data_IF_104115988647
#
_entry.id   IF_104115988647
#
_cell.length_a   1.000
_cell.length_b   1.000
_cell.length_c   1.000
_cell.angle_alpha   90.00
_cell.angle_beta   90.00
_cell.angle_gamma   90.00
#
_symmetry.space_group_name_H-M   'P 1'
#
loop_
_entity.id
_entity.type
_entity.pdbx_description
1 polymer ?
#
# COMPACT_ATOMS: atom_id res chain seq x y z
N UNK A 1 -6.21 5.23 10.37
CA UNK A 1 -5.81 5.70 9.22
C UNK A 1 -6.21 4.30 8.31
N UNK A 2 -6.40 4.94 6.92
CA UNK A 2 -6.15 3.66 5.59
C UNK A 2 -5.06 3.82 5.94
N UNK A 3 -4.41 2.26 5.30
CA UNK A 3 -3.49 1.46 4.79
C UNK A 3 -3.81 0.78 3.63
N UNK A 4 -2.79 0.96 2.63
CA UNK A 4 -2.99 0.13 1.30
C UNK A 4 -1.99 -0.82 1.12
N UNK A 5 -2.19 -1.73 0.68
CA UNK A 5 -1.93 -2.51 -0.03
C UNK A 5 -1.95 -2.64 -1.43
N UNK A 6 -0.56 -1.76 -2.37
CA UNK A 6 -0.85 -1.52 -3.79
C UNK A 6 0.10 -1.71 -4.59
N UNK A 7 -0.05 -1.83 -5.84
CA UNK A 7 0.79 -2.30 -7.07
C UNK A 7 1.34 -1.12 -7.41
N UNK A 8 2.81 -1.11 -7.65
CA UNK A 8 3.78 0.22 -8.23
C UNK A 8 4.03 -0.52 -9.53
N UNK A 9 3.84 -0.03 -10.84
CA UNK A 9 4.27 -0.42 -12.30
C UNK A 9 5.19 1.27 -12.56
N UNK A 10 5.73 0.80 -14.16
CA UNK A 10 6.18 1.79 -14.79
C UNK A 10 5.65 2.60 -15.45
N UNK A 11 5.88 4.03 -15.11
CA UNK A 11 5.14 5.13 -16.24
C UNK A 11 4.94 4.88 -17.18
N UNK A 12 5.87 4.02 -18.20
CA UNK A 12 6.20 3.76 -19.80
C UNK A 12 5.27 2.68 -20.11
N UNK A 13 4.80 2.10 -19.20
CA UNK A 13 4.32 1.14 -19.73
C UNK A 13 2.63 0.95 -19.93
N UNK A 14 2.16 -0.10 -20.15
CA UNK A 14 0.33 0.14 -20.56
C UNK A 14 -0.44 -0.53 -19.38
N UNK A 15 0.35 -0.71 -18.15
CA UNK A 15 -0.88 -0.99 -17.56
C UNK A 15 -1.05 0.18 -16.28
N UNK A 16 -2.95 0.10 -16.34
CA UNK A 16 -3.27 1.35 -15.56
C UNK A 16 -4.03 1.21 -14.39
N UNK A 17 -4.44 -0.45 -14.53
CA UNK A 17 -5.60 -0.46 -13.62
C UNK A 17 -5.53 -2.30 -13.69
N UNK A 18 -6.23 -2.80 -12.33
CA UNK A 18 -5.89 -4.01 -12.00
C UNK A 18 -6.29 -5.35 -12.91
N UNK A 19 -7.01 -4.89 -14.01
CA UNK A 19 -7.19 -5.79 -14.97
C UNK A 19 -6.33 -6.14 -16.00
N UNK A 20 -5.33 -5.27 -16.08
CA UNK A 20 -3.81 -5.18 -17.12
C UNK A 20 -2.66 -6.18 -16.50
N UNK A 21 -3.24 -6.23 -14.85
CA UNK A 21 -2.57 -7.24 -14.52
C UNK A 21 -1.93 -8.88 -14.47
N UNK A 22 -3.55 -9.04 -15.31
CA UNK A 22 -3.92 -10.38 -15.44
C UNK A 22 -2.89 -10.79 -16.29
N UNK A 23 -2.41 -12.13 -16.44
CA UNK A 23 -1.15 -13.13 -17.21
C UNK A 23 0.28 -12.28 -16.73
N UNK A 24 0.17 -10.96 -15.85
CA UNK A 24 1.61 -10.66 -15.70
C UNK A 24 2.46 -10.86 -15.14
N UNK A 25 3.81 -10.37 -15.12
CA UNK A 25 4.85 -11.05 -13.80
C UNK A 25 4.97 -10.22 -12.83
N UNK A 26 4.57 -10.02 -11.54
CA UNK A 26 4.85 -9.56 -9.97
C UNK A 26 5.96 -10.00 -9.33
N UNK A 27 6.25 -8.88 -8.62
CA UNK A 27 7.52 -9.29 -7.22
C UNK A 27 6.65 -8.80 -6.11
N UNK A 28 6.69 -9.15 -5.00
CA UNK A 28 7.01 -9.29 -3.75
C UNK A 28 7.67 -9.56 -2.74
N UNK A 29 7.98 -8.74 -1.82
CA UNK A 29 8.56 -9.62 -0.51
C UNK A 29 7.75 -10.48 0.35
N UNK A 30 8.62 -11.69 0.06
CA UNK A 30 8.44 -12.85 1.30
C UNK A 30 7.83 -12.56 2.21
N UNK A 31 6.94 -13.56 2.82
CA UNK A 31 6.10 -13.22 4.28
C UNK A 31 5.65 -12.02 4.69
N UNK A 32 4.94 -11.21 3.41
CA UNK A 32 3.93 -10.24 3.33
C UNK A 32 2.68 -10.47 2.96
N UNK A 33 1.60 -9.50 3.42
CA UNK A 33 0.28 -9.52 2.96
C UNK A 33 -0.12 -9.61 1.80
N UNK A 34 1.20 -8.73 0.60
CA UNK A 34 0.50 -9.05 -0.70
C UNK A 34 0.76 -9.95 -1.25
N UNK A 35 1.70 -10.86 -0.83
CA UNK A 35 2.18 -12.34 -1.02
C UNK A 35 1.20 -13.07 -0.84
N UNK A 36 0.91 -13.11 0.19
CA UNK A 36 -0.40 -14.04 0.95
C UNK A 36 -1.66 -14.33 0.28
N UNK A 37 -1.38 -12.51 -0.48
CA UNK A 37 -3.39 -12.56 -1.23
C UNK A 37 -3.06 -12.90 -2.73
N UNK A 38 -1.50 -12.81 -2.86
CA UNK A 38 -1.51 -13.00 -4.55
C UNK A 38 -1.68 -14.46 -4.71
N UNK A 39 -0.89 -15.49 -3.61
CA UNK A 39 -1.02 -17.06 -3.71
C UNK A 39 -2.33 -17.46 -3.78
N UNK A 40 -2.96 -16.83 -2.33
CA UNK A 40 -4.23 -17.49 -2.16
C UNK A 40 -5.62 -17.57 -3.25
N UNK A 41 -5.13 -16.58 -4.60
CA UNK A 41 -5.36 -16.63 -5.76
C UNK A 41 -6.95 -16.47 -6.54
N UNK A 42 -8.03 -17.05 -5.33
CA UNK A 42 -9.23 -17.31 -5.29
C UNK A 42 -10.44 -16.65 -5.30
N UNK A 43 -9.61 -15.14 -5.51
CA UNK A 43 -10.69 -14.13 -5.48
C UNK A 43 -10.98 -13.18 -6.45
N UNK A 44 -12.09 -13.05 -7.04
CA UNK A 44 -12.15 -12.40 -8.37
C UNK A 44 -12.01 -11.07 -8.54
N UNK A 45 -11.34 -10.33 -7.35
CA UNK A 45 -11.10 -9.44 -6.91
C UNK A 45 -9.89 -8.60 -7.61
N UNK A 46 -8.50 -9.94 -7.87
CA UNK A 46 -7.56 -9.97 -7.75
C UNK A 46 -7.40 -10.28 -9.02
N UNK A 47 -6.05 -9.66 -9.01
CA UNK A 47 -5.76 -10.24 -11.12
C UNK A 47 -5.40 -11.64 -10.75
N UNK A 48 -5.58 -12.23 -11.72
CA UNK A 48 -4.63 -13.70 -12.11
C UNK A 48 -3.36 -13.49 -12.44
N UNK A 49 -2.75 -13.35 -11.48
CA UNK A 49 -0.91 -13.28 -11.89
C UNK A 49 -0.66 -13.99 -12.49
N UNK A 50 0.26 -14.02 -14.21
CA UNK A 50 0.82 -15.20 -14.70
C UNK A 50 2.17 -15.89 -13.93
N UNK A 51 2.62 -15.09 -13.34
CA UNK A 51 4.02 -15.71 -12.36
C UNK A 51 4.13 -14.55 -11.51
N UNK A 52 4.70 -15.41 -9.90
CA UNK A 52 4.69 -14.18 -9.18
C UNK A 52 5.80 -15.06 -8.80
N UNK A 53 6.73 -13.58 -8.19
CA UNK A 53 8.54 -13.84 -7.67
C UNK A 53 8.05 -13.36 -5.97
N UNK A 54 8.67 -14.17 -5.40
CA UNK A 54 8.97 -13.96 -3.85
C UNK A 54 10.56 -13.61 -3.51
N UNK A 55 10.96 -12.71 -2.80
CA UNK A 55 12.06 -12.08 -2.73
C UNK A 55 12.29 -11.72 -1.71
N UNK A 56 13.40 -11.97 -1.06
CA UNK A 56 13.66 -11.49 0.58
C UNK A 56 13.68 -10.00 0.78
N UNK A 57 13.92 -9.11 0.48
CA UNK A 57 13.72 -7.84 0.47
C UNK A 57 12.99 -6.69 -0.50
N UNK A 58 12.84 -5.77 -0.22
CA UNK A 58 11.98 -4.65 -1.78
C UNK A 58 13.24 -3.93 -1.89
N UNK A 59 14.21 -4.08 -1.94
CA UNK A 59 15.22 -3.33 -2.70
C UNK A 59 15.18 -4.29 -4.25
N UNK A 60 15.16 -5.66 -3.76
CA UNK A 60 15.31 -6.27 -4.77
C UNK A 60 13.67 -6.89 -5.57
N UNK A 61 12.50 -6.07 -5.24
CA UNK A 61 11.78 -5.99 -5.93
C UNK A 61 11.47 -4.91 -6.49
N UNK A 62 12.18 -3.67 -6.02
CA UNK A 62 11.84 -2.83 -6.86
C UNK A 62 13.25 -2.49 -8.31
N UNK A 63 14.59 -3.65 -7.97
CA UNK A 63 15.48 -3.61 -8.70
C UNK A 63 15.01 -4.60 -10.14
N UNK A 64 13.99 -5.66 -9.64
CA UNK A 64 13.16 -6.36 -10.90
C UNK A 64 12.31 -5.80 -11.55
N UNK A 65 12.01 -4.53 -10.78
CA UNK A 65 10.74 -3.60 -11.62
C UNK A 65 11.53 -2.78 -12.14
N UNK A 66 12.44 -2.53 -12.36
CA UNK A 66 13.65 -1.31 -12.71
C UNK A 66 13.82 -1.89 -14.23
N UNK A 67 14.49 -3.26 -13.58
CA UNK A 67 15.22 -3.92 -15.04
C UNK A 67 14.21 -4.69 -15.79
N UNK A 68 13.09 -4.41 -15.47
CA UNK A 68 11.96 -4.85 -16.64
C UNK A 68 11.89 -6.89 -16.83
N UNK A 69 12.41 -7.22 -15.29
CA UNK A 69 12.10 -8.96 -14.84
C UNK A 69 10.99 -8.76 -14.68
N UNK A 70 9.87 -7.73 -14.09
CA UNK A 70 8.68 -8.13 -13.64
C UNK A 70 7.57 -6.82 -14.34
N UNK A 71 6.69 -6.82 -14.24
CA UNK A 71 5.58 -6.00 -14.82
C UNK A 71 5.23 -4.93 -13.71
N UNK A 72 4.88 -5.46 -12.26
CA UNK A 72 4.63 -4.92 -11.07
C UNK A 72 5.49 -5.31 -10.25
N UNK A 73 5.26 -4.39 -9.03
CA UNK A 73 6.04 -4.48 -7.99
C UNK A 73 4.37 -4.57 -6.67
N UNK A 74 4.38 -5.18 -5.60
CA UNK A 74 3.30 -5.26 -4.79
C UNK A 74 3.56 -4.92 -3.50
N UNK A 75 3.32 -4.02 -3.13
CA UNK A 75 3.80 -3.47 -1.61
C UNK A 75 3.37 -2.66 -1.04
N UNK A 76 3.11 -2.28 0.31
CA UNK A 76 2.49 -1.58 1.22
C UNK A 76 2.65 0.20 0.79
N UNK A 77 1.96 0.91 0.48
CA UNK A 77 2.13 2.26 0.19
C UNK A 77 2.98 2.94 0.49
N UNK A 78 3.52 3.18 1.97
CA UNK A 78 4.52 3.89 2.48
C UNK A 78 5.79 2.88 1.70
N UNK A 79 5.65 2.49 1.72
CA UNK A 79 7.41 1.72 1.33
C UNK A 79 7.07 2.03 -0.19
N UNK A 80 6.22 1.81 -1.50
CA UNK A 80 6.14 2.33 -2.45
C UNK A 80 6.41 4.11 -2.53
N UNK A 81 5.85 4.91 -1.37
CA UNK A 81 6.17 6.36 -1.89
C UNK A 81 7.65 6.74 -1.43
N UNK A 82 8.31 6.06 -0.71
CA UNK A 82 9.89 5.78 -0.65
C UNK A 82 10.70 6.02 -2.08
N UNK A 83 10.22 4.87 -2.85
CA UNK A 83 10.51 4.30 -4.23
C UNK A 83 10.26 5.60 -5.23
N UNK A 84 8.74 5.94 -5.10
CA UNK A 84 8.64 7.30 -6.24
C UNK A 84 9.02 8.21 -6.00
N UNK A 85 9.39 8.68 -4.49
CA UNK A 85 9.73 10.54 -4.19
C UNK A 85 11.58 9.93 -4.62
N UNK A 86 11.92 8.92 -4.89
CA UNK A 86 13.25 9.39 -5.87
C UNK A 86 13.34 9.10 -7.26
N UNK A 87 12.42 8.13 -7.73
CA UNK A 87 12.11 7.97 -8.91
C UNK A 87 10.88 8.14 -9.33
N UNK A 88 10.66 9.62 -9.49
CA UNK A 88 9.10 10.37 -9.72
C UNK A 88 8.58 10.34 -11.27
N UNK A 89 9.50 10.14 -12.19
CA UNK A 89 9.28 9.59 -13.50
C UNK A 89 9.15 8.31 -14.18
N UNK A 90 9.68 7.27 -13.21
CA UNK A 90 9.59 5.92 -13.79
C UNK A 90 8.16 5.49 -13.12
N UNK A 91 7.96 5.77 -12.16
CA UNK A 91 6.73 4.57 -11.37
C UNK A 91 5.60 5.83 -11.42
N UNK A 92 4.67 4.81 -11.11
CA UNK A 92 3.19 5.42 -10.77
C UNK A 92 2.56 4.02 -10.03
N UNK A 93 1.87 4.46 -8.89
CA UNK A 93 0.73 3.44 -7.98
C UNK A 93 -0.59 3.57 -8.74
N UNK A 94 -0.84 2.09 -9.20
CA UNK A 94 -2.37 1.91 -9.55
C UNK A 94 -3.72 2.31 -8.59
N UNK A 95 -4.60 2.79 -8.99
CA UNK A 95 -5.56 3.81 -8.23
C UNK A 95 -6.41 2.34 -7.51
N UNK A 96 -6.28 1.79 -7.61
CA UNK A 96 -6.57 0.11 -7.27
C UNK A 96 -6.13 -0.22 -6.07
N UNK A 97 -6.88 -0.88 -4.98
CA UNK A 97 -5.65 -1.36 -4.71
C UNK A 97 -6.04 -3.29 -4.09
N UNK A 98 -4.41 -3.85 -3.90
CA UNK A 98 -4.59 -4.76 -3.58
C UNK A 98 -5.49 -5.17 -1.94
N UNK A 99 -5.62 -4.58 -1.04
CA UNK A 99 -6.31 -4.59 0.17
C UNK A 99 -6.25 -3.05 0.67
N UNK A 100 -7.12 -2.66 1.16
CA UNK A 100 -7.31 -1.42 1.86
C UNK A 100 -7.55 -2.06 3.44
N UNK A 101 -6.63 -1.88 4.42
CA UNK A 101 -6.79 -2.12 5.85
C UNK A 101 -6.86 -1.00 6.98
N UNK A 102 -7.42 -0.95 7.87
CA UNK A 102 -7.24 -0.07 8.83
C UNK A 102 -5.93 0.07 10.26
N UNK A 103 -5.10 1.02 10.27
CA UNK A 103 -4.34 0.87 11.32
C UNK A 103 -5.07 1.77 12.11
N UNK A 104 -4.19 1.42 13.39
CA UNK A 104 -4.73 1.96 14.74
C UNK A 104 -3.64 1.57 16.07
N UNK A 105 -3.61 2.06 16.87
CA UNK A 105 -3.06 2.00 18.05
C UNK A 105 -3.61 1.38 18.70
N UNK A 106 -2.86 -0.27 19.41
CA UNK A 106 -3.39 -1.39 20.42
C UNK A 106 -2.54 -1.04 21.61
N UNK A 107 -3.54 -1.27 22.71
CA UNK A 107 -2.98 -1.05 24.12
C UNK A 107 -3.75 -3.02 24.74
N UNK A 108 -3.10 -2.84 26.12
CA UNK A 108 -3.34 -3.76 27.00
C UNK A 108 -4.90 -4.08 27.13
N UNK A 109 -5.39 -5.01 27.16
CA UNK A 109 -7.30 -5.44 27.40
C UNK A 109 -7.42 -4.82 28.72
N UNK A 110 -6.72 -4.82 29.17
CA UNK A 110 -7.22 -3.83 30.79
C UNK A 110 -5.70 -2.91 31.07
N UNK A 111 -5.20 -2.31 30.04
CA UNK A 111 -3.99 -0.91 30.04
C UNK A 111 -5.01 0.10 30.21
N UNK A 112 -4.11 1.10 30.30
CA UNK A 112 -4.28 2.25 30.25
C UNK A 112 -5.77 3.12 29.44
N UNK A 113 -6.69 2.97 29.62
CA UNK A 113 -7.94 3.74 29.32
C UNK A 113 -8.06 4.84 28.87
N UNK A 114 -8.35 5.99 29.95
CA UNK A 114 -7.53 7.18 29.84
C UNK A 114 -6.65 7.65 29.02
N UNK A 115 -5.47 7.09 28.68
CA UNK A 115 -4.54 7.46 27.75
C UNK A 115 -4.72 6.78 25.96
N UNK A 116 -5.60 5.97 26.23
CA UNK A 116 -6.67 5.50 24.65
C UNK A 116 -7.43 6.20 24.36
N UNK A 117 -8.39 6.93 25.23
CA UNK A 117 -9.32 8.10 25.24
C UNK A 117 -8.56 9.45 24.96
N UNK A 118 -7.50 9.69 25.58
CA UNK A 118 -7.07 11.14 24.91
C UNK A 118 -6.16 10.95 24.06
N UNK A 119 -5.79 9.90 22.99
CA UNK A 119 -4.86 9.70 22.32
C UNK A 119 -5.91 9.52 21.39
N UNK A 120 -6.95 8.71 21.18
CA UNK A 120 -8.21 8.87 20.08
C UNK A 120 -8.51 10.32 19.94
N UNK A 121 -8.99 11.17 20.86
CA UNK A 121 -9.20 12.45 21.20
C UNK A 121 -8.14 13.35 20.54
N UNK A 122 -6.82 13.26 20.31
CA UNK A 122 -6.09 14.28 19.80
C UNK A 122 -5.81 14.04 18.67
N UNK A 123 -5.53 12.06 17.86
CA UNK A 123 -5.93 12.22 16.68
C UNK A 123 -6.64 12.43 16.00
N UNK A 124 -8.17 12.44 16.59
CA UNK A 124 -9.28 13.19 15.99
C UNK A 124 -8.70 14.92 15.83
N UNK A 125 -8.62 15.61 16.68
CA UNK A 125 -8.53 17.26 16.85
C UNK A 125 -7.32 17.03 15.54
N UNK A 126 -6.22 16.85 15.42
CA UNK A 126 -5.13 16.48 14.03
C UNK A 126 -5.49 16.48 12.93
N UNK A 127 -6.61 15.41 12.55
CA UNK A 127 -7.39 15.36 11.42
C UNK A 127 -7.97 16.61 11.24
N UNK A 128 -8.69 16.99 12.07
CA UNK A 128 -9.65 18.22 11.92
C UNK A 128 -8.81 19.26 11.13
N UNK A 129 -8.06 19.14 12.01
CA UNK A 129 -7.19 20.56 11.81
C UNK A 129 -6.47 20.76 10.82
N UNK A 130 -5.91 19.55 10.76
CA UNK A 130 -4.66 19.66 8.86
C UNK A 130 -3.78 18.98 9.44
N UNK A 131 -3.27 18.85 10.42
CA UNK A 131 -2.03 18.66 11.13
C UNK A 131 -2.01 17.13 10.48
N UNK A 132 -2.85 16.38 10.58
CA UNK A 132 -2.46 15.14 10.09
C UNK A 132 -2.18 14.35 8.36
N UNK A 133 -2.86 15.47 7.65
CA UNK A 133 -2.67 15.79 6.29
C UNK A 133 -1.84 15.90 6.11
N UNK A 134 -0.78 16.83 6.66
CA UNK A 134 0.34 17.80 6.13
C UNK A 134 1.52 16.45 6.56
N UNK A 135 1.55 15.94 7.47
CA UNK A 135 2.23 15.04 8.06
C UNK A 135 2.63 13.84 7.20
N UNK A 136 1.07 13.15 6.68
CA UNK A 136 1.01 12.13 5.61
C UNK A 136 1.79 12.69 4.10
N UNK A 137 1.26 13.91 3.89
CA UNK A 137 1.95 14.71 2.33
C UNK A 137 3.27 14.61 2.40
N UNK A 138 3.83 15.05 3.86
CA UNK A 138 5.10 15.18 4.17
C UNK A 138 6.15 13.56 3.76
N UNK A 139 5.49 12.98 4.07
CA UNK A 139 6.00 11.19 3.83
C UNK A 139 5.46 10.66 2.19
N UNK A 140 5.18 11.26 1.44
CA UNK A 140 4.74 11.23 0.21
C UNK A 140 3.25 10.33 0.37
N UNK A 141 2.38 10.27 1.15
CA UNK A 141 1.37 9.48 1.34
C UNK A 141 0.10 10.08 0.72
N UNK A 142 -0.90 9.24 -0.09
CA UNK A 142 -2.21 10.26 -0.51
C UNK A 142 -2.58 10.17 0.67
N UNK A 143 -3.14 11.40 1.10
CA UNK A 143 -3.33 11.73 2.61
C UNK A 143 -5.39 11.58 2.59
N UNK A 144 -5.72 12.20 1.42
CA UNK A 144 -6.97 12.34 1.46
C UNK A 144 -7.49 10.56 1.27
N UNK A 145 -6.69 9.60 0.52
CA UNK A 145 -7.25 8.54 0.55
C UNK A 145 -7.11 7.57 2.18
N UNK A 146 -5.47 8.09 2.38
CA UNK A 146 -5.32 7.54 4.03
C UNK A 146 -6.66 8.05 5.30
N UNK A 147 -6.80 9.14 5.22
CA UNK A 147 -7.82 9.45 6.19
C UNK A 147 -9.10 9.39 5.37
N UNK A 148 -9.80 8.85 4.51
CA UNK A 148 -11.10 8.50 4.45
C UNK A 148 -11.76 7.70 5.15
N UNK A 149 -12.66 8.39 5.86
CA UNK A 149 -13.91 7.13 6.95
C UNK A 149 -14.76 6.97 5.85
N UNK A 150 -14.05 5.79 5.26
CA UNK A 150 -14.47 4.11 4.61
C UNK A 150 -15.59 4.08 5.76
N UNK A 151 -16.71 4.40 5.26
CA UNK A 151 -18.13 3.65 6.47
C UNK A 151 -18.34 1.80 5.54
N UNK A 152 -17.54 1.08 6.54
CA UNK A 152 -17.89 -0.40 6.25
C UNK A 152 -19.17 -0.52 6.46
N UNK A 153 -20.18 -1.00 5.67
CA UNK A 153 -21.53 -1.82 6.25
C UNK A 153 -21.24 -3.08 6.10
#
# INVERSE_FOLDING_TARGET
MNSRQIFVVRKSGDINELADLNGKTIAVMSSTKPEELLLEGDNDKFPKVGRLYSVENMNIVFAMLRNDYVDAAACHEVVAAEYINEFPELYKILDESLLDAKVGVAFEKDGDKELADELTKTLEEMRNDGTSKEILQKYGIDADKALEVKKFE
#
